data_IF_079735161294
#
_entry.id   IF_079735161294
#
_cell.length_a   1.000
_cell.length_b   1.000
_cell.length_c   1.000
_cell.angle_alpha   90.00
_cell.angle_beta   90.00
_cell.angle_gamma   90.00
#
_symmetry.space_group_name_H-M   'P 1'
#
loop_
_entity.id
_entity.type
_entity.pdbx_description
1 polymer ?
#
# COMPACT_ATOMS: atom_id res chain seq x y z
N UNK A 1 -13.04 -11.35 21.73
CA UNK A 1 -11.58 -11.03 20.86
C UNK A 1 -11.41 -11.47 19.43
N UNK A 2 -11.74 -10.47 18.81
CA UNK A 2 -12.24 -11.34 17.72
C UNK A 2 -11.00 -11.05 16.80
N UNK A 3 -10.36 -12.07 16.24
CA UNK A 3 -8.73 -12.21 14.98
C UNK A 3 -9.29 -11.73 13.97
N UNK A 4 -9.60 -10.87 13.59
CA UNK A 4 -9.85 -10.71 12.16
C UNK A 4 -8.16 -11.56 11.73
N UNK A 5 -8.56 -11.96 10.87
CA UNK A 5 -8.01 -13.11 9.86
C UNK A 5 -8.12 -12.25 8.55
N UNK A 6 -7.26 -11.56 8.47
CA UNK A 6 -7.02 -10.91 7.07
C UNK A 6 -6.10 -11.98 6.50
N UNK A 7 -6.76 -13.06 5.18
CA UNK A 7 -5.99 -13.79 4.36
C UNK A 7 -4.79 -12.96 3.17
N UNK A 8 -3.92 -12.83 3.54
CA UNK A 8 -2.82 -12.18 2.93
C UNK A 8 -2.57 -13.01 1.89
N UNK A 9 -2.91 -11.55 0.57
CA UNK A 9 -2.15 -12.26 -0.57
C UNK A 9 -0.97 -12.24 -0.28
N UNK A 10 -0.10 -12.69 0.03
CA UNK A 10 1.26 -12.89 -0.54
C UNK A 10 1.97 -12.81 -1.55
N UNK A 11 2.01 -11.42 -2.17
CA UNK A 11 2.71 -11.28 -3.53
C UNK A 11 3.88 -11.09 -3.34
N UNK A 12 4.99 -12.08 -2.98
CA UNK A 12 6.22 -12.19 -3.29
C UNK A 12 6.97 -11.40 -4.33
N UNK A 13 6.72 -9.74 -4.12
CA UNK A 13 7.65 -9.01 -5.39
C UNK A 13 9.33 -9.61 -5.43
N UNK A 14 9.44 -10.33 -6.80
CA UNK A 14 10.88 -10.86 -6.73
C UNK A 14 11.64 -10.04 -6.96
N UNK A 15 13.04 -10.09 -6.40
CA UNK A 15 14.44 -9.12 -6.63
C UNK A 15 14.56 -9.41 -8.32
N UNK A 16 15.15 -8.06 -8.85
CA UNK A 16 15.43 -8.11 -9.89
C UNK A 16 16.64 -9.18 -10.52
N UNK A 17 16.37 -9.91 -10.39
CA UNK A 17 17.55 -10.38 -11.41
C UNK A 17 16.57 -12.10 -12.02
N UNK A 18 16.80 -11.35 -13.56
CA UNK A 18 15.94 -12.63 -14.54
C UNK A 18 14.86 -11.99 -15.19
N UNK A 19 14.95 -12.11 -16.18
CA UNK A 19 13.85 -11.92 -17.19
C UNK A 19 12.47 -12.86 -17.13
N UNK A 20 11.70 -12.39 -16.28
CA UNK A 20 10.34 -13.14 -16.08
C UNK A 20 9.74 -12.40 -17.01
N UNK A 21 9.00 -12.46 -18.09
CA UNK A 21 7.45 -11.82 -19.06
C UNK A 21 7.31 -10.31 -18.16
N UNK A 22 7.46 -9.38 -18.38
CA UNK A 22 7.08 -7.94 -17.49
C UNK A 22 5.77 -7.83 -17.73
N UNK A 23 4.90 -8.62 -16.64
CA UNK A 23 3.43 -8.14 -16.33
C UNK A 23 3.33 -6.41 -16.31
N UNK A 24 2.60 -6.53 -17.17
CA UNK A 24 1.74 -4.94 -17.21
C UNK A 24 0.86 -4.59 -16.02
N UNK A 25 1.20 -4.73 -14.82
CA UNK A 25 0.29 -4.34 -13.22
C UNK A 25 -0.62 -3.97 -13.55
N UNK A 26 -0.46 -2.64 -14.57
CA UNK A 26 -1.31 -1.12 -15.02
C UNK A 26 -2.79 -2.04 -14.93
N UNK A 27 -2.18 -2.96 -16.69
CA UNK A 27 -3.39 -3.30 -17.25
C UNK A 27 -4.28 -4.08 -16.35
N UNK A 28 -3.19 -5.05 -15.74
CA UNK A 28 -3.96 -6.54 -14.72
C UNK A 28 -4.78 -5.63 -13.35
N UNK A 29 -4.58 -4.86 -13.09
CA UNK A 29 -5.08 -3.51 -11.74
C UNK A 29 -6.08 -3.28 -12.47
N UNK A 30 -6.18 -2.38 -13.76
CA UNK A 30 -7.36 -2.10 -14.35
C UNK A 30 -8.44 -3.06 -14.95
N UNK A 31 -8.47 -4.33 -15.33
CA UNK A 31 -8.67 -5.56 -15.48
C UNK A 31 -9.64 -6.07 -14.07
N UNK A 32 -8.94 -6.40 -13.48
CA UNK A 32 -9.89 -6.85 -12.01
C UNK A 32 -10.81 -5.71 -11.53
N UNK A 33 -10.54 -4.34 -11.32
CA UNK A 33 -11.06 -3.01 -11.35
C UNK A 33 -12.09 -3.14 -12.09
N UNK A 34 -12.94 -3.34 -13.46
CA UNK A 34 -13.60 -3.70 -14.41
C UNK A 34 -14.56 -4.91 -13.97
N UNK A 35 -13.44 -5.69 -13.68
CA UNK A 35 -14.38 -6.73 -13.72
C UNK A 35 -15.27 -6.91 -11.86
N UNK A 36 -14.76 -5.95 -10.67
CA UNK A 36 -15.43 -5.74 -10.05
C UNK A 36 -16.49 -4.59 -9.89
N UNK A 37 -15.65 -3.59 -10.41
CA UNK A 37 -16.74 -2.12 -10.33
C UNK A 37 -18.19 -2.45 -11.65
N UNK A 38 -18.16 -3.60 -12.35
CA UNK A 38 -19.12 -3.69 -13.14
C UNK A 38 -20.52 -3.90 -12.66
N UNK A 39 -20.18 -4.17 -10.92
CA UNK A 39 -21.84 -4.54 -10.28
C UNK A 39 -21.88 -3.66 -9.50
N UNK A 40 -20.97 -2.03 -9.50
CA UNK A 40 -21.19 -1.02 -9.08
C UNK A 40 -22.03 -0.05 -9.28
N UNK A 41 -23.12 0.16 -7.78
CA UNK A 41 -24.30 1.03 -7.96
C UNK A 41 -23.73 2.35 -7.42
N UNK A 42 -22.27 2.82 -6.87
CA UNK A 42 -21.34 3.38 -6.12
C UNK A 42 -21.75 5.20 -6.59
N UNK A 43 -21.48 6.06 -5.34
CA UNK A 43 -21.99 7.47 -5.78
C UNK A 43 -20.51 8.08 -6.26
N UNK A 44 -19.38 6.98 -5.08
CA UNK A 44 -18.10 7.27 -4.93
C UNK A 44 -17.00 6.33 -5.18
N UNK A 45 -15.78 6.40 -4.82
CA UNK A 45 -14.81 5.39 -5.26
C UNK A 45 -14.01 6.00 -3.63
N UNK A 46 -14.10 4.89 -2.49
CA UNK A 46 -13.53 5.00 -1.80
C UNK A 46 -11.91 4.18 -1.67
N UNK A 47 -10.76 4.89 -1.70
CA UNK A 47 -9.42 4.17 -1.75
C UNK A 47 -9.00 4.05 -0.46
N UNK A 48 -8.25 3.29 0.22
CA UNK A 48 -7.99 2.66 1.43
C UNK A 48 -6.29 2.88 1.47
N UNK A 49 -5.41 3.78 1.92
CA UNK A 49 -4.10 3.84 2.20
C UNK A 49 -3.37 3.11 3.35
N UNK A 50 -2.73 1.99 3.64
CA UNK A 50 -1.82 1.51 4.89
C UNK A 50 -0.81 1.41 4.58
N UNK A 51 0.65 1.67 5.30
CA UNK A 51 1.30 1.98 5.24
C UNK A 51 2.29 0.96 6.08
N UNK A 52 2.64 -0.48 5.82
CA UNK A 52 2.92 -1.62 6.14
C UNK A 52 4.38 -1.46 6.65
N UNK A 53 4.89 -1.53 7.62
CA UNK A 53 6.41 -2.00 7.73
C UNK A 53 6.65 -3.97 7.80
N UNK A 54 7.90 -3.82 6.87
CA UNK A 54 8.01 -5.32 6.28
C UNK A 54 9.16 -5.52 6.84
N UNK A 55 9.95 -6.33 8.07
CA UNK A 55 10.81 -6.52 8.49
C UNK A 55 12.00 -7.39 7.91
N UNK A 56 12.82 -7.76 8.03
CA UNK A 56 13.85 -8.03 6.97
C UNK A 56 15.16 -8.05 7.81
N UNK A 57 15.57 -8.75 8.87
CA UNK A 57 16.56 -8.65 9.99
C UNK A 57 17.76 -9.58 8.99
N UNK A 58 17.40 -10.70 8.38
CA UNK A 58 18.40 -11.17 7.72
C UNK A 58 18.95 -10.50 6.17
N UNK A 59 17.98 -9.60 5.52
CA UNK A 59 18.20 -9.16 4.54
C UNK A 59 19.51 -8.31 4.17
N UNK A 60 20.76 -8.79 4.39
CA UNK A 60 22.18 -7.86 4.30
C UNK A 60 22.23 -7.32 2.62
N UNK A 61 21.76 -7.47 1.64
CA UNK A 61 21.70 -6.85 0.51
C UNK A 61 20.67 -6.41 -0.08
N UNK A 62 19.94 -6.29 0.54
CA UNK A 62 18.07 -5.79 0.56
C UNK A 62 18.71 -4.32 0.41
N UNK A 63 18.64 -3.52 -0.91
CA UNK A 63 18.78 -2.07 -1.40
C UNK A 63 17.77 -1.31 -0.33
N UNK A 64 18.36 -0.21 0.48
CA UNK A 64 17.73 0.72 0.81
C UNK A 64 17.17 -0.14 2.55
N UNK A 65 17.58 0.18 3.41
CA UNK A 65 17.72 -0.52 4.90
C UNK A 65 17.35 0.15 5.71
N UNK A 66 16.24 0.34 5.99
CA UNK A 66 15.58 1.15 7.28
C UNK A 66 15.88 0.28 8.64
N UNK A 67 15.65 1.06 9.84
CA UNK A 67 15.30 0.27 10.36
C UNK A 67 13.34 1.06 10.67
N UNK A 68 12.76 0.26 11.33
CA UNK A 68 11.44 0.11 11.26
C UNK A 68 11.03 -0.66 12.56
N UNK A 69 9.72 -0.02 13.09
CA UNK A 69 9.37 -0.59 14.16
C UNK A 69 9.15 -2.14 14.44
N UNK A 70 8.80 -2.74 14.96
CA UNK A 70 8.63 -4.13 15.23
C UNK A 70 8.30 -4.75 16.77
N UNK A 71 7.23 -4.98 17.07
CA UNK A 71 6.60 -5.55 18.06
C UNK A 71 7.84 -6.22 19.06
N UNK A 72 7.91 -7.50 18.51
CA UNK A 72 8.53 -8.01 18.75
C UNK A 72 10.16 -8.11 19.18
N UNK A 73 10.40 -8.38 20.62
CA UNK A 73 11.71 -7.49 20.85
C UNK A 73 13.08 -7.77 20.12
N UNK A 74 13.92 -7.36 19.36
CA UNK A 74 15.36 -7.50 18.67
C UNK A 74 15.94 -7.93 20.41
N UNK A 75 17.48 -8.40 19.78
CA UNK A 75 18.61 -8.14 20.89
C UNK A 75 18.57 -6.81 21.24
N UNK A 76 18.31 -6.87 23.20
CA UNK A 76 18.29 -5.84 23.80
C UNK A 76 16.82 -5.05 23.81
N UNK A 77 16.33 -6.03 24.18
CA UNK A 77 14.29 -5.57 24.13
C UNK A 77 14.02 -4.26 23.63
N UNK A 78 14.90 -3.44 22.22
CA UNK A 78 14.16 -2.26 21.69
C UNK A 78 13.02 -2.85 20.18
N UNK A 79 11.69 -2.20 20.45
CA UNK A 79 11.06 -2.90 19.60
C UNK A 79 11.32 -1.97 18.22
N UNK A 80 12.81 -2.66 17.30
CA UNK A 80 13.18 -2.23 16.14
C UNK A 80 13.94 -3.34 15.83
N UNK A 81 13.48 -3.48 13.89
CA UNK A 81 14.23 -3.97 13.39
C UNK A 81 14.50 -3.80 11.97
N UNK A 82 15.64 -4.47 11.50
CA UNK A 82 16.16 -3.51 9.95
C UNK A 82 14.90 -4.26 9.16
N UNK A 83 14.80 -3.44 7.98
CA UNK A 83 13.50 -3.72 6.94
C UNK A 83 13.34 -2.90 5.75
N UNK A 84 11.77 -2.51 5.79
CA UNK A 84 11.70 -1.79 4.59
C UNK A 84 9.91 -1.35 5.21
N UNK A 85 9.75 -0.48 4.96
CA UNK A 85 7.68 -0.37 4.35
C UNK A 85 7.17 -0.22 2.81
N UNK A 86 6.00 -0.83 3.15
CA UNK A 86 4.81 -0.76 1.70
C UNK A 86 3.85 0.10 1.75
N UNK A 87 3.70 0.88 0.84
CA UNK A 87 2.53 1.64 0.85
C UNK A 87 1.66 0.78 -0.28
N UNK A 88 0.10 0.17 0.57
CA UNK A 88 -0.59 -0.47 -0.07
C UNK A 88 -1.92 0.43 -0.13
N UNK A 89 -2.45 0.60 -1.92
CA UNK A 89 -3.42 1.14 -2.05
C UNK A 89 -4.13 0.03 -2.62
N UNK A 90 -5.62 0.37 -1.99
CA UNK A 90 -6.57 -0.61 -1.85
C UNK A 90 -7.98 -0.21 -1.92
N UNK A 91 -9.10 -0.79 -2.79
CA UNK A 91 -10.23 0.41 -3.40
C UNK A 91 -11.34 -0.63 -2.30
N UNK A 92 -12.24 -0.19 -1.62
CA UNK A 92 -13.70 -0.54 -1.53
C UNK A 92 -14.46 -1.04 -2.52
N UNK A 93 -15.00 -1.89 -2.39
CA UNK A 93 -15.85 -2.53 -3.45
C UNK A 93 -17.89 -1.87 -2.75
N UNK A 94 -18.67 -1.10 -3.78
CA UNK A 94 -19.95 -1.02 -2.70
C UNK A 94 -21.17 -2.21 -3.00
N UNK A 95 -20.56 -3.17 -3.90
CA UNK A 95 -21.16 -4.23 -3.99
C UNK A 95 -21.78 -4.68 -2.37
N UNK A 96 -22.87 -5.02 -2.07
CA UNK A 96 -23.51 -5.59 -0.56
C UNK A 96 -23.19 -6.43 0.15
N UNK A 97 -22.80 -7.71 -0.91
CA UNK A 97 -22.16 -9.33 -0.67
C UNK A 97 -20.73 -9.01 -0.82
N UNK A 98 -19.98 -8.16 -1.34
CA UNK A 98 -18.29 -8.01 -0.88
C UNK A 98 -18.17 -7.24 0.20
N UNK A 99 -18.67 -6.52 0.06
CA UNK A 99 -18.82 -5.02 1.65
C UNK A 99 -19.24 -6.32 3.12
N UNK A 100 -20.12 -7.00 3.20
CA UNK A 100 -20.09 -8.01 3.92
C UNK A 100 -19.29 -9.37 4.30
N UNK A 101 -18.42 -9.61 3.20
CA UNK A 101 -17.20 -10.33 3.59
C UNK A 101 -16.10 -9.69 3.55
N UNK A 102 -15.87 -8.39 4.10
CA UNK A 102 -15.18 -7.27 4.14
C UNK A 102 -13.61 -7.49 2.74
N UNK A 103 -14.24 -7.58 1.31
CA UNK A 103 -13.06 -7.87 0.51
C UNK A 103 -12.70 -6.73 -0.38
N UNK A 104 -11.65 -6.11 -0.50
CA UNK A 104 -11.44 -5.21 -1.40
C UNK A 104 -10.41 -5.38 -2.70
N UNK A 105 -10.01 -4.68 -3.24
CA UNK A 105 -9.52 -4.37 -4.34
C UNK A 105 -8.21 -3.68 -4.26
N UNK A 106 -7.48 -4.71 -4.98
CA UNK A 106 -5.73 -4.48 -4.88
C UNK A 106 -5.40 -3.27 -5.66
N UNK A 107 -5.16 -2.23 -5.65
CA UNK A 107 -4.95 -1.24 -6.99
C UNK A 107 -3.18 -1.59 -7.16
N UNK A 108 -2.88 -0.70 -6.00
CA UNK A 108 -1.33 -1.05 -6.24
C UNK A 108 -0.46 -1.22 -4.99
N UNK A 109 0.59 -1.71 -4.80
CA UNK A 109 1.41 -2.09 -3.68
C UNK A 109 2.97 -1.22 -4.32
N UNK A 110 3.29 -0.66 -3.42
CA UNK A 110 4.71 0.61 -3.72
C UNK A 110 5.85 0.24 -2.32
N UNK A 111 6.80 0.13 -2.86
CA UNK A 111 7.92 0.15 -1.94
C UNK A 111 8.29 1.57 -1.83
N UNK A 112 8.16 1.97 -0.41
CA UNK A 112 8.39 3.44 0.04
C UNK A 112 10.38 3.49 0.68
N UNK A 113 10.68 4.65 -0.19
CA UNK A 113 12.11 4.64 -0.21
C UNK A 113 12.49 5.70 1.27
N UNK A 114 13.51 5.13 1.60
CA UNK A 114 13.67 6.31 3.18
C UNK A 114 14.31 7.29 3.26
N UNK A 115 13.99 8.12 2.04
CA UNK A 115 13.84 9.66 1.68
C UNK A 115 12.40 10.19 1.17
N UNK A 116 11.69 9.06 1.54
CA UNK A 116 9.95 9.62 1.33
C UNK A 116 8.92 8.98 2.53
N UNK A 117 7.92 9.46 2.31
CA UNK A 117 6.90 9.23 3.35
C UNK A 117 6.28 8.63 3.00
N UNK A 118 5.38 7.54 3.77
CA UNK A 118 4.72 6.13 3.30
C UNK A 118 3.19 6.73 2.56
N UNK A 119 2.93 8.34 3.61
CA UNK A 119 1.55 9.30 2.98
C UNK A 119 2.08 9.68 1.76
N UNK A 120 2.82 10.13 1.21
CA UNK A 120 3.60 11.22 -0.10
C UNK A 120 3.61 9.91 -1.03
N UNK A 121 4.13 8.84 -0.65
CA UNK A 121 3.82 7.76 -1.75
C UNK A 121 2.41 6.90 -2.40
N UNK A 122 1.59 7.14 -1.18
CA UNK A 122 0.41 6.80 -1.37
C UNK A 122 -0.72 7.88 -1.91
N UNK A 123 -0.23 9.26 -1.79
CA UNK A 123 -0.86 10.08 -2.06
C UNK A 123 -0.85 9.47 -4.18
N UNK A 124 0.49 9.46 -4.64
CA UNK A 124 1.52 9.09 -5.69
C UNK A 124 0.46 7.91 -5.91
N UNK A 125 0.18 7.45 -5.91
CA UNK A 125 -0.37 6.21 -5.84
C UNK A 125 -1.99 6.42 -6.39
N UNK A 126 -2.57 7.17 -5.71
CA UNK A 126 -3.74 7.51 -5.71
C UNK A 126 -4.07 8.15 -7.09
N UNK A 127 -2.91 9.26 -7.25
CA UNK A 127 -3.33 10.35 -8.72
C UNK A 127 -3.11 9.18 -9.59
N UNK A 128 -2.13 8.54 -9.71
CA UNK A 128 -1.86 7.80 -10.70
C UNK A 128 -3.14 6.51 -11.17
N UNK A 129 -4.14 6.20 -9.96
CA UNK A 129 -4.72 5.24 -9.83
C UNK A 129 -5.91 5.83 -10.75
N UNK A 130 -6.45 6.55 -10.54
CA UNK A 130 -7.39 7.80 -10.88
C UNK A 130 -7.00 7.87 -12.33
N UNK A 131 -6.32 7.88 -12.43
CA UNK A 131 -5.81 8.32 -14.37
C UNK A 131 -5.84 6.87 -15.12
N UNK A 132 -5.24 5.95 -14.50
CA UNK A 132 -5.15 4.77 -14.50
C UNK A 132 -6.24 3.97 -15.18
N UNK A 133 -7.59 4.17 -14.00
CA UNK A 133 -8.69 3.44 -13.84
C UNK A 133 -10.26 4.72 -14.92
N UNK A 134 -9.75 5.67 -15.19
CA UNK A 134 -10.55 6.26 -16.02
C UNK A 134 -11.29 7.04 -15.08
N UNK A 135 -10.96 7.52 -13.54
CA UNK A 135 -11.77 7.81 -12.72
C UNK A 135 -11.94 9.60 -13.10
N UNK A 136 -11.67 10.43 -13.51
CA UNK A 136 -11.32 11.94 -13.40
C UNK A 136 -12.11 12.69 -13.03
N UNK A 137 -13.50 12.39 -13.89
CA UNK A 137 -14.70 12.80 -13.57
C UNK A 137 -15.71 12.50 -12.22
N UNK A 138 -15.10 11.51 -11.77
CA UNK A 138 -15.68 10.51 -10.21
C UNK A 138 -15.29 11.23 -9.23
N UNK A 139 -16.44 10.70 -8.31
CA UNK A 139 -15.68 11.43 -6.87
C UNK A 139 -15.38 10.67 -5.96
N UNK A 140 -13.58 10.44 -5.94
CA UNK A 140 -12.95 9.95 -5.37
C UNK A 140 -12.26 10.46 -3.68
N UNK A 141 -12.74 9.56 -2.84
CA UNK A 141 -12.48 9.96 -1.32
C UNK A 141 -12.04 8.92 -1.01
N UNK A 142 -10.69 9.23 0.05
CA UNK A 142 -9.68 8.23 0.76
C UNK A 142 -9.59 8.31 1.89
N UNK A 143 -9.26 7.33 2.76
CA UNK A 143 -9.21 7.42 4.23
C UNK A 143 -7.63 6.48 4.13
N UNK A 144 -6.95 7.06 5.00
CA UNK A 144 -5.31 6.78 5.48
C UNK A 144 -5.26 6.78 7.00
N UNK A 145 -4.26 5.27 7.32
CA UNK A 145 -4.10 5.37 8.97
C UNK A 145 -2.57 6.25 9.01
N UNK A 146 -2.54 7.87 9.53
CA UNK A 146 -1.35 7.98 9.87
C UNK A 146 -0.33 6.98 10.84
N UNK A 147 0.50 5.97 10.36
CA UNK A 147 1.57 5.99 11.46
C UNK A 147 2.71 7.20 12.12
N UNK A 148 2.80 7.29 12.92
CA UNK A 148 3.72 8.50 13.34
C UNK A 148 4.90 7.78 12.99
N UNK A 149 5.63 8.24 12.01
CA UNK A 149 6.85 7.34 11.76
C UNK A 149 8.27 8.68 12.53
N UNK A 150 8.73 7.76 13.15
CA UNK A 150 9.87 8.51 14.21
C UNK A 150 11.38 9.19 13.13
N UNK A 151 10.76 10.14 13.12
CA UNK A 151 11.47 11.11 12.35
C UNK A 151 13.35 10.69 12.78
N UNK A 152 13.53 10.23 11.08
CA UNK A 152 15.28 10.17 11.36
C UNK A 152 15.39 11.45 10.35
N UNK A 153 15.67 12.47 11.08
CA UNK A 153 16.15 14.17 10.16
C UNK A 153 17.16 13.52 8.96
N UNK A 154 16.73 14.57 8.00
CA UNK A 154 17.78 14.59 6.49
C UNK A 154 16.77 15.25 5.61
N UNK A 155 15.47 15.14 5.09
CA UNK A 155 14.96 15.67 3.57
C UNK A 155 13.86 16.83 4.53
N UNK A 156 14.19 17.69 3.66
CA UNK A 156 13.40 19.23 4.04
C UNK A 156 11.89 19.18 3.13
N UNK A 157 11.19 19.10 3.93
CA UNK A 157 9.67 19.26 3.99
C UNK A 157 8.95 19.92 2.39
N UNK A 158 7.88 19.28 1.78
CA UNK A 158 6.94 20.23 1.31
C UNK A 158 5.46 18.72 1.63
N UNK A 159 4.42 19.32 2.25
CA UNK A 159 2.58 19.32 1.70
C UNK A 159 2.18 19.78 2.93
N UNK A 160 1.40 20.70 2.10
CA UNK A 160 0.21 21.70 2.19
C UNK A 160 -0.79 21.18 1.44
N UNK A 161 -1.75 20.13 2.01
CA UNK A 161 -3.19 20.17 1.12
C UNK A 161 -4.10 20.72 2.24
N UNK A 162 -5.16 21.53 1.20
CA UNK A 162 -6.27 21.99 1.60
C UNK A 162 -7.46 20.82 1.29
#
# INVERSE_FOLDING_TARGET
MYFLSIIGVIVALPTPSQMEPYADFKQIGKLIYDYASKKDEAKYHLFIIDCTLNPRPYARNLVDRRITHFPNPAPGNKPIVVGHQYSVLTMLTNNPLEKAKHWVIPISTKRVESCTKGNEVGMEQIVESISTLDLEQELCATVGIHYMELNNAGCPLVSRVI
#
